data_IF_246035844355
#
_entry.id   IF_246035844355
#
_cell.length_a   1.000
_cell.length_b   1.000
_cell.length_c   1.000
_cell.angle_alpha   90.00
_cell.angle_beta   90.00
_cell.angle_gamma   90.00
#
_symmetry.space_group_name_H-M   'P 1'
#
loop_
_entity.id
_entity.type
_entity.pdbx_description
1 polymer ?
#
# COMPACT_ATOMS: atom_id res chain seq x y z
N UNK A 1 15.49 -11.06 4.92
CA UNK A 1 14.91 -12.31 5.73
C UNK A 1 13.62 -12.42 4.97
N UNK A 2 12.93 -11.76 4.74
CA UNK A 2 11.49 -12.29 3.98
C UNK A 2 11.25 -12.48 2.67
N UNK A 3 12.39 -11.87 1.57
CA UNK A 3 12.94 -11.95 0.85
C UNK A 3 13.07 -12.79 0.16
N UNK A 4 14.04 -13.26 1.57
CA UNK A 4 15.25 -14.82 0.96
C UNK A 4 14.45 -16.36 1.60
N UNK A 5 12.80 -16.06 2.30
CA UNK A 5 11.87 -16.79 2.73
C UNK A 5 11.04 -16.73 1.10
N UNK A 6 11.04 -16.76 0.43
CA UNK A 6 10.74 -16.46 -1.08
C UNK A 6 9.26 -16.26 -1.05
N UNK A 7 8.98 -15.19 -0.19
CA UNK A 7 7.78 -14.17 0.05
C UNK A 7 7.62 -13.00 -0.71
N UNK A 8 6.76 -12.57 -1.26
CA UNK A 8 6.06 -11.35 -1.75
C UNK A 8 5.95 -10.39 -1.01
N UNK A 9 6.86 -9.19 -1.01
CA UNK A 9 7.21 -8.56 0.21
C UNK A 9 6.35 -6.90 -0.60
N UNK A 10 6.13 -6.18 -0.38
CA UNK A 10 5.84 -4.99 -0.65
C UNK A 10 5.91 -4.05 0.79
N UNK A 11 6.93 -2.68 0.36
CA UNK A 11 7.15 -2.27 1.07
C UNK A 11 6.29 -0.87 0.47
N UNK A 12 5.70 -0.52 1.62
CA UNK A 12 4.74 1.28 1.57
C UNK A 12 5.32 2.23 3.06
N UNK A 13 5.21 3.59 1.92
CA UNK A 13 5.45 4.92 2.98
C UNK A 13 4.17 5.83 2.71
N UNK A 14 3.72 6.62 3.44
CA UNK A 14 2.86 7.48 3.35
C UNK A 14 3.63 8.47 2.29
N UNK A 15 5.13 9.37 2.40
CA UNK A 15 5.67 10.41 1.48
C UNK A 15 6.27 9.52 0.77
N UNK A 16 6.52 10.46 -0.73
CA UNK A 16 6.80 9.92 -1.63
C UNK A 16 8.36 9.77 -1.76
N UNK A 17 9.16 10.43 -0.91
CA UNK A 17 10.90 10.81 -0.52
C UNK A 17 10.90 9.32 0.08
N UNK A 18 10.18 8.80 0.94
CA UNK A 18 10.67 7.83 1.82
C UNK A 18 10.02 6.49 1.08
N UNK A 19 9.30 6.24 0.43
CA UNK A 19 9.01 5.54 -0.65
C UNK A 19 10.51 4.86 -1.61
N UNK A 20 11.07 5.95 -1.92
CA UNK A 20 12.72 5.71 -2.97
C UNK A 20 13.49 5.05 -1.92
N UNK A 21 13.27 4.98 -0.23
CA UNK A 21 14.52 4.80 0.15
C UNK A 21 14.13 2.76 0.92
N UNK A 22 13.09 2.64 0.32
CA UNK A 22 12.57 1.12 0.91
C UNK A 22 12.67 0.25 -0.54
N UNK A 23 13.17 -0.96 -0.33
CA UNK A 23 13.13 -2.03 -1.40
C UNK A 23 11.98 -2.10 -1.63
N UNK A 24 11.38 -2.07 -3.37
CA UNK A 24 10.66 -2.42 -4.17
C UNK A 24 9.31 -0.87 -3.03
N UNK A 25 9.68 0.04 -2.39
CA UNK A 25 8.94 1.13 -2.16
C UNK A 25 7.86 1.17 -3.13
N UNK A 26 6.71 1.75 -2.49
CA UNK A 26 5.71 2.61 -3.11
C UNK A 26 4.85 3.14 -2.18
N UNK A 27 4.35 4.66 -2.54
CA UNK A 27 3.29 5.50 -1.58
C UNK A 27 2.41 5.28 -1.51
N UNK A 28 1.31 4.99 0.25
CA UNK A 28 0.31 3.96 0.31
C UNK A 28 -0.80 4.23 -0.53
N UNK A 29 -0.67 5.84 -1.58
CA UNK A 29 -1.53 6.16 -1.97
C UNK A 29 -1.73 5.86 -3.67
N UNK A 30 0.05 5.37 -3.85
CA UNK A 30 -0.24 4.65 -5.13
C UNK A 30 -0.70 3.35 -4.86
N UNK A 31 -0.16 2.15 -4.07
CA UNK A 31 -0.36 1.33 -3.57
C UNK A 31 -1.57 0.72 -3.81
N UNK A 32 -2.55 1.23 -2.67
CA UNK A 32 -3.54 1.40 -2.18
C UNK A 32 -4.65 1.86 -3.04
N UNK A 33 -4.33 2.56 -4.49
CA UNK A 33 -5.22 3.99 -4.99
C UNK A 33 -6.05 4.81 -4.24
N UNK A 34 -5.29 5.13 -3.10
CA UNK A 34 -6.10 5.94 -1.97
C UNK A 34 -6.66 7.43 -2.98
N UNK A 35 -8.00 7.59 -2.76
CA UNK A 35 -8.45 8.85 -3.25
C UNK A 35 -7.99 10.17 -2.28
N UNK A 36 -7.09 11.17 -2.91
CA UNK A 36 -6.89 12.01 -1.02
C UNK A 36 -7.25 12.88 -1.32
N UNK A 37 -8.02 13.18 -2.54
CA UNK A 37 -9.13 14.53 -2.41
C UNK A 37 -10.06 14.13 -1.59
N UNK A 38 -10.51 13.22 -0.66
CA UNK A 38 -11.30 12.69 0.02
C UNK A 38 -10.89 11.93 1.16
N UNK A 39 -9.94 12.73 1.59
CA UNK A 39 -9.06 12.11 2.84
C UNK A 39 -8.80 10.78 2.66
N UNK A 40 -8.25 10.51 1.76
CA UNK A 40 -8.57 9.02 1.36
C UNK A 40 -9.56 8.20 2.12
N UNK A 41 -10.67 8.58 1.76
CA UNK A 41 -11.98 7.68 2.29
C UNK A 41 -12.27 6.25 1.53
N UNK A 42 -11.84 6.48 0.49
CA UNK A 42 -11.83 5.57 -1.09
C UNK A 42 -11.03 5.24 -1.71
N UNK A 43 -10.69 4.32 -2.52
CA UNK A 43 -9.84 3.99 -3.55
C UNK A 43 -10.24 3.74 -4.25
N UNK A 44 -9.39 3.95 -5.76
CA UNK A 44 -9.57 3.60 -6.76
C UNK A 44 -9.63 2.64 -7.30
N UNK A 45 -9.33 1.58 -6.77
CA UNK A 45 -8.95 0.11 -7.12
C UNK A 45 -9.90 -0.56 -7.75
N UNK A 46 -10.18 -0.87 -9.18
CA UNK A 46 -11.44 -1.92 -9.48
C UNK A 46 -11.01 -3.46 -9.93
N UNK A 47 -12.28 -3.72 -9.28
CA UNK A 47 -12.45 -5.20 -9.10
C UNK A 47 -11.52 -5.76 -10.54
N UNK A 48 -10.81 -6.62 -10.47
CA UNK A 48 -10.41 -7.44 -11.28
C UNK A 48 -9.03 -6.44 -12.56
N UNK A 49 -8.17 -5.50 -11.63
CA UNK A 49 -7.52 -5.06 -12.60
C UNK A 49 -6.39 -5.71 -12.39
N UNK A 50 -5.49 -5.25 -12.87
CA UNK A 50 -4.36 -6.14 -13.10
C UNK A 50 -3.38 -5.52 -11.48
N UNK A 51 -3.46 -4.45 -11.25
CA UNK A 51 -2.54 -4.05 -9.92
C UNK A 51 -3.21 -4.79 -8.47
N UNK A 52 -4.49 -4.61 -8.85
CA UNK A 52 -5.80 -5.52 -8.15
C UNK A 52 -5.16 -7.10 -7.64
N UNK A 53 -5.06 -7.63 -8.83
CA UNK A 53 -4.53 -9.43 -8.73
C UNK A 53 -3.09 -8.80 -7.96
N UNK A 54 -2.21 -8.23 -8.59
CA UNK A 54 -0.72 -7.93 -7.66
C UNK A 54 -0.87 -7.92 -6.38
N UNK A 55 -1.66 -7.08 -5.96
CA UNK A 55 -1.74 -6.48 -4.63
C UNK A 55 -2.76 -7.75 -3.47
N UNK A 56 -3.20 -8.82 -4.47
CA UNK A 56 -3.47 -10.08 -3.56
C UNK A 56 -2.56 -10.93 -3.94
N UNK A 57 -1.58 -11.11 -4.56
CA UNK A 57 -0.36 -11.99 -4.50
C UNK A 57 0.62 -11.75 -3.63
N UNK A 58 0.60 -10.33 -2.93
CA UNK A 58 1.23 -10.21 -1.78
C UNK A 58 0.96 -10.74 -0.55
N UNK A 59 2.05 -11.42 0.00
CA UNK A 59 2.22 -12.42 0.90
C UNK A 59 2.42 -11.17 2.33
N UNK A 60 3.22 -10.34 2.27
CA UNK A 60 3.26 -9.30 3.40
C UNK A 60 3.37 -7.70 2.88
N UNK A 61 2.74 -7.18 3.27
CA UNK A 61 2.96 -5.23 3.27
C UNK A 61 3.58 -5.13 4.40
N UNK A 62 4.78 -4.44 4.44
CA UNK A 62 5.39 -3.61 5.28
C UNK A 62 5.12 -2.07 5.59
N UNK A 63 4.48 -1.17 6.00
CA UNK A 63 3.70 0.11 6.17
C UNK A 63 4.72 0.81 7.20
N UNK A 64 5.67 1.51 6.59
CA UNK A 64 6.85 2.52 7.34
C UNK A 64 5.66 4.12 7.42
N UNK A 65 6.12 4.68 8.27
CA UNK A 65 5.57 6.31 9.03
C UNK A 65 4.21 5.63 9.44
N UNK A 66 4.02 4.64 10.38
CA UNK A 66 2.65 4.34 10.63
C UNK A 66 1.94 5.21 11.24
N UNK A 67 3.04 6.24 11.87
CA UNK A 67 2.13 7.18 13.09
C UNK A 67 1.71 8.21 12.28
N UNK A 68 2.01 8.77 10.28
CA UNK A 68 1.41 9.50 9.82
C UNK A 68 0.41 8.84 8.77
N UNK A 69 -0.23 8.08 9.28
CA UNK A 69 -0.96 7.00 8.20
C UNK A 69 -2.46 7.58 9.23
N UNK A 70 -3.16 8.06 8.57
CA UNK A 70 -5.05 8.55 9.09
C UNK A 70 -5.38 7.51 9.07
N UNK A 71 -6.92 7.54 10.38
CA UNK A 71 -7.65 6.44 10.36
C UNK A 71 -8.40 5.88 8.97
N UNK A 72 -8.45 6.88 8.36
CA UNK A 72 -9.51 6.79 6.88
C UNK A 72 -8.70 5.83 6.23
N UNK A 73 -7.48 6.12 6.07
CA UNK A 73 -6.64 5.58 4.94
C UNK A 73 -6.38 4.10 5.40
N UNK A 74 -6.02 3.56 6.51
CA UNK A 74 -6.12 2.26 7.21
C UNK A 74 -6.90 1.66 7.08
N UNK A 75 -8.30 2.11 7.10
CA UNK A 75 -9.79 1.61 7.44
C UNK A 75 -9.70 1.06 6.17
N UNK A 76 -9.53 2.48 4.71
CA UNK A 76 -9.42 2.09 3.28
C UNK A 76 -8.96 0.77 2.83
N UNK A 77 -7.19 0.77 3.06
CA UNK A 77 -6.62 -0.02 2.85
C UNK A 77 -6.70 -1.46 3.18
N UNK A 78 -7.55 -1.53 4.31
CA UNK A 78 -7.92 -2.84 5.15
C UNK A 78 -8.95 -3.20 3.96
N UNK A 79 -10.28 -2.89 3.64
CA UNK A 79 -11.03 -2.90 2.70
C UNK A 79 -10.59 -3.28 1.29
N UNK A 80 -9.62 -2.50 0.34
CA UNK A 80 -9.00 -3.16 -0.53
C UNK A 80 -7.99 -4.22 -0.54
N UNK A 81 -7.91 -5.23 0.53
CA UNK A 81 -7.25 -5.81 0.78
C UNK A 81 -7.68 -7.52 0.66
#
# INVERSE_FOLDING_TARGET
MLSSMNKNVQCTTWTGIASTLLSNGRTSASLFKLKIGNDSKTSNHSEGSNETKKLKEMDVIIWDECSMISKTALETADFVL
#
